data_IF_464312410238
#
_entry.id   IF_464312410238
#
_cell.length_a   1.000
_cell.length_b   1.000
_cell.length_c   1.000
_cell.angle_alpha   90.00
_cell.angle_beta   90.00
_cell.angle_gamma   90.00
#
_symmetry.space_group_name_H-M   'P 1'
#
loop_
_entity.id
_entity.type
_entity.pdbx_description
1 polymer ?
#
# COMPACT_ATOMS: atom_id res chain seq x y z
N UNK A 1 7.25 7.21 36.53
CA UNK A 1 7.27 8.90 35.41
C UNK A 1 6.51 9.14 34.34
N UNK A 2 5.53 9.92 34.01
CA UNK A 2 4.63 9.90 33.06
C UNK A 2 5.71 10.83 32.08
N UNK A 3 5.55 10.38 31.00
CA UNK A 3 6.16 10.60 29.47
C UNK A 3 5.81 11.62 29.06
N UNK A 4 6.61 12.92 28.53
CA UNK A 4 6.07 13.82 28.06
C UNK A 4 4.71 13.62 26.46
N UNK A 5 3.73 14.32 26.31
CA UNK A 5 2.53 14.17 25.17
C UNK A 5 3.64 13.76 24.24
N UNK A 6 4.56 14.40 23.90
CA UNK A 6 4.91 14.54 22.35
C UNK A 6 5.59 12.64 22.35
N UNK A 7 6.53 12.66 23.29
CA UNK A 7 7.01 11.32 23.96
C UNK A 7 5.87 10.31 23.32
N UNK A 8 5.30 10.07 24.28
CA UNK A 8 4.05 9.30 23.96
C UNK A 8 3.55 9.00 22.77
N UNK A 9 3.36 10.32 21.71
CA UNK A 9 2.79 10.27 20.25
C UNK A 9 3.91 9.62 19.71
N UNK A 10 4.56 9.56 19.80
CA UNK A 10 6.23 8.61 19.48
C UNK A 10 5.89 7.70 19.70
N UNK A 11 5.83 7.44 20.72
CA UNK A 11 5.29 5.63 21.38
C UNK A 11 4.11 5.04 20.15
N UNK A 12 3.26 6.05 20.15
CA UNK A 12 2.31 4.95 19.32
C UNK A 12 2.45 4.95 18.31
N UNK A 13 3.62 5.39 17.49
CA UNK A 13 3.95 5.27 16.02
C UNK A 13 5.51 4.90 15.42
N UNK A 14 6.28 4.28 17.11
CA UNK A 14 7.40 3.55 17.20
C UNK A 14 7.55 2.26 15.88
N UNK A 15 6.36 1.47 15.72
CA UNK A 15 6.94 0.33 15.34
C UNK A 15 5.69 0.70 13.68
N UNK A 16 6.28 0.39 12.56
CA UNK A 16 5.76 0.87 11.39
C UNK A 16 4.13 -0.38 11.74
N UNK A 17 4.63 -1.48 12.35
CA UNK A 17 3.02 -2.13 12.34
C UNK A 17 2.02 -1.75 12.76
N UNK A 18 2.67 -0.61 13.80
CA UNK A 18 1.07 0.09 13.92
C UNK A 18 0.49 0.55 13.49
N UNK A 19 1.35 0.99 11.85
CA UNK A 19 0.59 2.60 10.97
C UNK A 19 -0.81 1.87 10.50
N UNK A 20 -2.02 2.76 10.28
CA UNK A 20 -3.03 1.83 9.49
C UNK A 20 -2.49 1.32 8.23
N UNK A 21 -1.88 2.69 7.59
CA UNK A 21 -1.28 2.25 6.01
C UNK A 21 -1.20 1.00 6.09
N UNK A 22 0.11 0.86 6.83
CA UNK A 22 1.02 -0.87 6.48
C UNK A 22 -0.35 -1.42 6.81
N UNK A 23 -0.88 -1.36 7.50
CA UNK A 23 -2.09 -2.57 8.07
C UNK A 23 -3.21 -2.61 6.67
N UNK A 24 -3.68 -1.77 6.25
CA UNK A 24 -4.51 -1.83 5.03
C UNK A 24 -3.54 -2.56 3.75
N UNK A 25 -2.20 -1.98 3.47
CA UNK A 25 -1.41 -2.61 2.37
C UNK A 25 -1.44 -3.79 2.75
N UNK A 26 -0.90 -4.64 3.81
CA UNK A 26 -0.92 -5.69 4.03
C UNK A 26 -1.86 -6.97 3.40
N UNK A 27 -3.40 -6.24 3.98
CA UNK A 27 -4.72 -6.40 3.64
C UNK A 27 -4.80 -6.80 1.95
N UNK A 28 -4.28 -5.62 1.35
CA UNK A 28 -4.24 -5.46 -0.13
C UNK A 28 -3.21 -6.22 -0.81
N UNK A 29 -2.58 -6.55 -0.11
CA UNK A 29 -1.16 -7.90 -0.97
C UNK A 29 -2.19 -9.33 -1.22
N UNK A 30 -2.98 -9.47 0.35
CA UNK A 30 -3.52 -10.67 0.21
C UNK A 30 -4.69 -10.79 -0.91
N UNK A 31 -5.10 -9.88 -1.09
CA UNK A 31 -6.23 -9.52 -1.85
C UNK A 31 -5.65 -9.68 -3.29
N UNK A 32 -4.73 -9.10 -3.71
CA UNK A 32 -4.58 -8.80 -4.70
C UNK A 32 -3.66 -10.49 -5.16
N UNK A 33 -2.89 -11.33 -4.53
CA UNK A 33 -2.40 -12.40 -4.50
C UNK A 33 -3.69 -13.41 -4.99
N UNK A 34 -5.03 -13.52 -4.40
CA UNK A 34 -6.16 -13.66 -4.18
C UNK A 34 -6.73 -14.12 -5.65
N UNK A 35 -7.06 -12.93 -6.36
CA UNK A 35 -7.02 -12.45 -7.62
C UNK A 35 -6.38 -12.87 -8.73
N UNK A 36 -5.10 -13.30 -8.67
CA UNK A 36 -4.05 -13.04 -9.65
C UNK A 36 -4.17 -14.82 -9.50
N UNK A 37 -4.30 -15.57 -8.42
CA UNK A 37 -4.45 -16.99 -8.92
C UNK A 37 -5.65 -17.24 -9.37
N UNK A 38 -6.70 -16.44 -10.68
CA UNK A 38 -7.33 -16.56 -11.09
C UNK A 38 -6.50 -16.03 -12.79
N UNK A 39 -5.50 -15.56 -13.08
CA UNK A 39 -5.19 -15.03 -13.72
C UNK A 39 -4.20 -16.13 -14.90
N UNK A 40 -4.58 -16.61 -16.11
CA UNK A 40 -4.24 -17.92 -17.04
C UNK A 40 -2.17 -17.77 -16.26
N UNK A 41 -2.40 -19.39 -16.80
CA UNK A 41 -1.16 -19.53 -16.17
C UNK A 41 0.37 -19.09 -16.93
N UNK A 42 -0.18 -18.46 -18.48
CA UNK A 42 0.90 -17.80 -19.07
C UNK A 42 1.37 -16.51 -19.02
N UNK A 43 0.30 -16.02 -17.80
CA UNK A 43 1.03 -14.44 -17.48
C UNK A 43 1.65 -14.86 -15.64
N UNK A 44 1.99 -15.57 -15.91
CA UNK A 44 2.63 -15.88 -14.20
C UNK A 44 4.20 -14.99 -14.55
N UNK A 45 4.47 -14.89 -15.47
CA UNK A 45 6.16 -14.25 -15.65
C UNK A 45 5.46 -13.00 -15.83
N UNK A 46 4.23 -12.68 -16.30
CA UNK A 46 4.04 -11.37 -17.22
C UNK A 46 2.89 -10.46 -16.09
N UNK A 47 1.54 -9.98 -16.11
CA UNK A 47 0.79 -9.47 -15.49
C UNK A 47 1.27 -9.87 -13.74
N UNK A 48 0.61 -11.05 -13.51
CA UNK A 48 0.38 -11.81 -12.00
C UNK A 48 1.85 -11.44 -11.67
N UNK A 49 3.22 -11.66 -12.17
CA UNK A 49 4.29 -11.12 -11.38
C UNK A 49 4.62 -9.73 -11.05
N UNK A 50 4.30 -8.67 -11.77
CA UNK A 50 3.90 -7.38 -11.79
C UNK A 50 3.06 -6.78 -10.83
N UNK A 51 1.92 -7.17 -10.56
CA UNK A 51 0.95 -7.10 -10.08
C UNK A 51 1.14 -7.47 -8.45
N UNK A 52 1.93 -8.52 -8.14
CA UNK A 52 1.88 -8.84 -7.17
C UNK A 52 3.56 -8.29 -6.94
N UNK A 53 4.40 -7.74 -7.41
CA UNK A 53 5.27 -6.97 -6.97
C UNK A 53 5.28 -5.51 -6.93
N UNK A 54 4.00 -5.17 -7.64
CA UNK A 54 3.51 -3.77 -7.05
C UNK A 54 2.91 -3.90 -5.52
N UNK A 55 1.89 -4.58 -5.44
CA UNK A 55 1.24 -4.66 -4.01
C UNK A 55 2.35 -5.03 -3.01
N UNK A 56 3.58 -5.72 -3.01
CA UNK A 56 4.43 -5.97 -1.98
C UNK A 56 5.43 -4.64 -1.72
N UNK A 57 5.59 -4.14 -2.98
CA UNK A 57 5.77 -2.65 -2.49
C UNK A 57 5.23 -1.32 -2.01
N UNK A 58 3.84 -1.71 -1.56
CA UNK A 58 3.60 -0.78 -0.76
C UNK A 58 3.63 -0.96 0.89
N UNK A 59 3.57 -1.80 1.07
CA UNK A 59 3.65 -1.76 2.63
C UNK A 59 5.11 -2.21 2.95
N UNK A 60 6.30 -2.31 2.00
CA UNK A 60 7.41 -2.54 2.30
C UNK A 60 7.64 -1.00 2.47
N UNK A 61 7.84 -0.49 1.25
CA UNK A 61 7.99 1.12 1.44
C UNK A 61 7.52 1.89 2.57
N UNK A 62 6.16 1.79 2.82
CA UNK A 62 6.27 1.95 4.44
C UNK A 62 6.97 1.80 5.59
N UNK A 63 6.92 0.65 5.57
CA UNK A 63 8.04 0.25 6.36
C UNK A 63 9.02 1.33 6.65
N UNK A 64 10.02 0.43 5.48
CA UNK A 64 11.20 1.24 4.96
C UNK A 64 10.96 2.99 5.42
N UNK A 65 10.58 3.45 5.41
CA UNK A 65 10.10 4.61 5.24
C UNK A 65 9.92 5.05 6.73
N UNK A 66 9.49 4.29 7.46
CA UNK A 66 9.25 4.74 9.26
C UNK A 66 10.44 4.64 9.78
N UNK A 67 11.42 3.86 9.26
CA UNK A 67 12.58 3.54 9.76
C UNK A 67 13.58 4.32 9.39
N UNK A 68 13.36 5.52 9.13
CA UNK A 68 14.52 6.29 8.33
C UNK A 68 14.34 7.26 9.20
N UNK A 69 14.01 7.78 10.10
CA UNK A 69 14.11 8.68 11.59
C UNK A 69 14.23 10.02 10.95
N UNK A 70 13.35 10.00 9.83
CA UNK A 70 13.11 11.48 8.96
C UNK A 70 12.59 11.73 8.47
N UNK A 71 11.34 12.98 8.53
CA UNK A 71 10.35 12.77 8.12
C UNK A 71 10.11 13.40 6.50
N UNK A 72 10.95 13.82 6.11
CA UNK A 72 11.30 13.79 4.64
C UNK A 72 11.86 12.38 4.02
N UNK A 73 12.37 11.86 4.55
CA UNK A 73 12.91 10.26 4.05
C UNK A 73 11.33 9.61 4.08
N UNK A 74 10.73 9.68 5.01
CA UNK A 74 9.43 9.14 5.61
C UNK A 74 8.27 9.46 4.34
N UNK A 75 8.49 10.88 3.95
CA UNK A 75 7.74 11.30 3.25
C UNK A 75 7.69 11.20 1.58
N UNK A 76 8.99 10.64 1.57
CA UNK A 76 9.51 9.93 0.28
C UNK A 76 8.85 8.84 -0.27
N UNK A 77 9.42 7.58 1.27
CA UNK A 77 8.73 6.42 0.74
C UNK A 77 7.50 6.07 1.03
N UNK A 78 6.62 7.14 1.23
CA UNK A 78 5.24 7.15 1.18
C UNK A 78 5.07 7.50 -0.52
N UNK A 79 5.68 8.27 -0.66
CA UNK A 79 5.39 8.85 -1.96
C UNK A 79 5.58 7.18 -2.97
N UNK A 80 6.60 6.46 -2.73
CA UNK A 80 7.05 5.53 -3.73
C UNK A 80 5.84 4.71 -3.62
N UNK A 81 5.48 4.73 -2.28
CA UNK A 81 3.90 3.26 -1.91
C UNK A 81 2.77 3.97 -2.53
N UNK A 82 2.57 5.10 -2.89
CA UNK A 82 1.38 5.83 -3.07
C UNK A 82 1.39 5.35 -4.94
N UNK A 83 2.84 5.83 -5.25
CA UNK A 83 2.95 5.50 -6.74
C UNK A 83 2.54 3.64 -7.55
N UNK A 84 3.13 2.66 -6.29
CA UNK A 84 2.74 1.41 -6.18
C UNK A 84 1.87 0.97 -6.23
N UNK A 85 0.82 2.08 -5.78
CA UNK A 85 -0.65 1.93 -5.40
C UNK A 85 -1.60 1.93 -6.55
N UNK A 86 -0.86 2.92 -7.26
CA UNK A 86 -1.31 3.31 -8.55
C UNK A 86 -1.29 2.54 -9.93
N UNK A 87 -0.28 1.79 -9.59
CA UNK A 87 0.05 0.64 -10.59
C UNK A 87 -0.44 -0.62 -10.36
N UNK A 88 -0.82 -0.94 -8.98
CA UNK A 88 -1.87 -1.94 -8.54
C UNK A 88 -3.30 -1.68 -8.82
N UNK A 89 -3.64 -0.33 -8.87
CA UNK A 89 -4.64 -0.30 -9.59
C UNK A 89 -4.50 -0.21 -11.07
N UNK A 90 -4.25 0.15 -11.93
CA UNK A 90 -3.89 -0.08 -13.50
C UNK A 90 -4.01 -1.26 -13.68
N UNK A 91 -3.19 -2.12 -13.15
CA UNK A 91 -2.54 -3.38 -13.51
C UNK A 91 -4.56 -4.54 -13.39
N UNK A 92 -4.99 -3.60 -12.31
CA UNK A 92 -6.40 -4.35 -11.84
C UNK A 92 -7.47 -4.29 -12.93
N UNK A 93 -7.25 -3.34 -13.97
CA UNK A 93 -7.98 -2.35 -14.63
C UNK A 93 -7.53 -3.52 -16.08
N UNK A 94 -6.49 -3.71 -15.92
CA UNK A 94 -5.95 -4.06 -17.25
C UNK A 94 -6.48 -5.55 -17.68
N UNK A 95 -6.20 -6.10 -16.34
CA UNK A 95 -6.95 -7.40 -16.06
C UNK A 95 -8.24 -7.61 -16.59
N UNK A 96 -9.42 -6.61 -16.21
CA UNK A 96 -10.37 -6.56 -15.92
C UNK A 96 -11.21 -6.32 -18.12
N UNK A 97 -9.96 -5.78 -18.84
CA UNK A 97 -10.41 -5.10 -20.12
C UNK A 97 -9.44 -6.71 -20.75
N UNK A 98 -8.75 -7.61 -20.37
CA UNK A 98 -7.98 -8.89 -20.55
C UNK A 98 -8.89 -10.20 -20.82
N UNK A 99 -10.18 -9.58 -19.61
CA UNK A 99 -11.16 -10.54 -19.68
C UNK A 99 -10.75 -11.62 -18.63
N UNK A 100 -9.99 -11.07 -18.25
CA UNK A 100 -9.62 -12.21 -16.67
C UNK A 100 -9.98 -12.49 -15.52
N UNK A 101 -10.29 -10.68 -15.04
CA UNK A 101 -11.38 -10.41 -13.98
C UNK A 101 -12.49 -10.11 -14.76
N UNK A 102 -13.94 -9.63 -13.78
CA UNK A 102 -15.06 -8.90 -13.56
C UNK A 102 -14.84 -7.72 -13.15
N UNK A 103 -15.50 -6.30 -12.96
CA UNK A 103 -15.29 -5.26 -12.62
C UNK A 103 -16.21 -5.68 -11.30
N UNK A 104 -16.60 -6.89 -11.32
CA UNK A 104 -17.31 -7.08 -9.97
C UNK A 104 -16.29 -7.86 -9.22
N UNK A 105 -15.69 -8.20 -9.61
CA UNK A 105 -14.30 -9.58 -8.63
C UNK A 105 -12.96 -8.15 -8.03
N UNK A 106 -13.21 -7.19 -8.90
CA UNK A 106 -11.98 -6.34 -8.20
C UNK A 106 -13.16 -5.07 -7.25
N UNK A 107 -14.04 -4.92 -7.03
CA UNK A 107 -14.55 -3.53 -6.44
C UNK A 107 -14.32 -3.77 -4.83
N UNK A 108 -14.00 -4.78 -4.74
CA UNK A 108 -13.63 -4.65 -2.78
C UNK A 108 -12.02 -4.81 -2.88
N UNK A 109 -11.41 -4.73 -3.73
CA UNK A 109 -10.23 -4.14 -3.65
C UNK A 109 -9.93 -3.11 -3.90
N UNK A 110 -10.74 -2.37 -4.91
CA UNK A 110 -10.45 -0.90 -5.68
C UNK A 110 -10.61 -0.73 -4.03
N UNK A 111 -11.75 -0.83 -3.51
CA UNK A 111 -12.51 0.24 -2.54
C UNK A 111 -11.14 0.46 -1.32
N UNK A 112 -10.24 -0.34 -1.27
CA UNK A 112 -9.49 -0.78 -0.63
C UNK A 112 -8.41 0.03 -1.04
N UNK A 113 -7.98 -0.15 -2.11
CA UNK A 113 -6.92 1.12 -2.60
C UNK A 113 -7.30 2.30 -2.66
N UNK A 114 -8.29 2.84 -2.65
CA UNK A 114 -8.94 4.33 -2.77
C UNK A 114 -9.00 4.27 -0.94
N UNK A 115 -9.20 3.57 -0.05
CA UNK A 115 -9.21 3.80 1.08
C UNK A 115 -7.34 3.94 1.76
N UNK A 116 -6.73 2.89 1.09
CA UNK A 116 -5.39 2.76 1.78
C UNK A 116 -4.52 4.65 1.16
N UNK A 117 -4.48 4.73 -0.65
CA UNK A 117 -4.26 5.53 -0.70
C UNK A 117 -5.00 7.24 0.17
N UNK A 118 -6.09 7.38 0.50
CA UNK A 118 -6.42 8.34 1.35
C UNK A 118 -5.27 8.44 2.61
N UNK A 119 -5.14 7.32 3.44
CA UNK A 119 -4.50 7.40 4.42
C UNK A 119 -3.12 7.59 3.97
N UNK A 120 -2.04 7.33 2.70
CA UNK A 120 -0.97 7.65 2.89
C UNK A 120 -1.12 9.28 2.22
N UNK A 121 -1.93 9.67 1.98
CA UNK A 121 -2.11 11.19 1.49
C UNK A 121 -2.07 12.10 2.77
N UNK A 122 -3.16 11.39 3.82
CA UNK A 122 -2.80 11.89 4.83
C UNK A 122 -1.75 12.10 5.83
N UNK A 123 -1.20 11.05 5.80
CA UNK A 123 -0.22 10.87 6.57
C UNK A 123 0.86 11.30 5.31
N UNK A 124 1.43 12.12 4.52
CA UNK A 124 2.50 12.31 4.01
C UNK A 124 1.91 14.34 4.32
N UNK A 125 0.43 14.24 3.93
CA UNK A 125 0.45 15.93 4.30
C UNK A 125 0.72 16.12 5.60
N UNK A 126 0.72 15.38 6.86
CA UNK A 126 0.63 15.45 8.35
C UNK A 126 2.53 15.31 8.45
N UNK A 127 3.24 14.78 7.32
CA UNK A 127 4.52 15.00 7.72
C UNK A 127 5.32 16.33 7.20
N UNK A 128 4.40 16.96 6.06
CA UNK A 128 4.83 17.75 5.46
C UNK A 128 5.33 19.59 6.14
N UNK A 129 4.22 18.98 7.11
CA UNK A 129 4.10 20.41 8.25
C UNK A 129 4.92 20.47 9.18
N UNK A 130 5.94 19.42 9.51
CA UNK A 130 6.93 19.00 10.50
C UNK A 130 7.98 19.28 9.86
#
# INVERSE_FOLDING_TARGET
MRMPAGSERNMTVKNYKDLIGWQKAMDLVELVYQLTKRFPHEELYGLSSQIRRAAVSIPSNIAEGQGRNSPNEFRRFLSIAHGSLREVETQLMIAVRLQYLTESDILSTQQLCDETGRILNGLMNKLEKE
#
